data_IF_353673205032
#
_entry.id   IF_353673205032
#
_cell.length_a   1.000
_cell.length_b   1.000
_cell.length_c   1.000
_cell.angle_alpha   90.00
_cell.angle_beta   90.00
_cell.angle_gamma   90.00
#
_symmetry.space_group_name_H-M   'P 1'
#
loop_
_entity.id
_entity.type
_entity.pdbx_description
1 polymer ?
#
# COMPACT_ATOMS: atom_id res chain seq x y z
N UNK A 1 -12.30 -11.11 -4.66
CA UNK A 1 -12.35 -9.40 -5.55
C UNK A 1 -10.96 -9.42 -5.80
N UNK A 2 -10.83 -8.55 -6.99
CA UNK A 2 -8.84 -8.56 -7.75
C UNK A 2 -9.11 -6.80 -6.43
N UNK A 3 -7.38 -6.90 -6.62
CA UNK A 3 -6.44 -5.90 -6.53
C UNK A 3 -6.87 -4.91 -6.79
N UNK A 4 -7.54 -4.15 -6.39
CA UNK A 4 -7.30 -2.60 -7.70
C UNK A 4 -5.82 -1.95 -7.65
N UNK A 5 -5.42 -1.70 -6.17
CA UNK A 5 -4.02 -1.05 -5.59
C UNK A 5 -3.41 -1.90 -6.97
N UNK A 6 -2.92 -3.14 -6.93
CA UNK A 6 -2.44 -3.60 -7.76
C UNK A 6 -2.39 -3.49 -8.90
N UNK A 7 -3.46 -3.13 -9.83
CA UNK A 7 -3.65 -2.50 -10.99
C UNK A 7 -3.41 -1.31 -11.34
N UNK A 8 -3.45 -0.70 -10.12
CA UNK A 8 -2.95 0.65 -10.25
C UNK A 8 -1.71 0.93 -10.25
N UNK A 9 -1.11 0.19 -9.43
CA UNK A 9 0.50 0.28 -9.56
C UNK A 9 0.86 -0.19 -10.71
N UNK A 10 0.44 -1.26 -11.16
CA UNK A 10 1.32 -1.49 -13.04
C UNK A 10 0.87 -0.97 -13.38
N UNK A 11 0.01 -0.11 -13.56
CA UNK A 11 -0.73 0.55 -14.95
C UNK A 11 0.53 1.72 -14.73
N UNK A 12 0.60 2.36 -13.39
CA UNK A 12 1.30 3.59 -12.95
C UNK A 12 2.72 3.16 -13.46
N UNK A 13 3.31 1.92 -13.28
CA UNK A 13 4.95 1.27 -14.17
C UNK A 13 4.62 1.57 -15.37
N UNK A 14 3.72 1.35 -16.01
CA UNK A 14 3.67 1.08 -17.80
C UNK A 14 3.93 2.96 -17.54
N UNK A 15 3.26 3.68 -17.55
CA UNK A 15 3.41 5.16 -18.00
C UNK A 15 4.63 5.39 -17.48
N UNK A 16 5.38 5.40 -16.33
CA UNK A 16 6.65 5.98 -16.20
C UNK A 16 7.83 5.00 -17.11
N UNK A 17 7.39 4.07 -17.83
CA UNK A 17 8.31 3.56 -18.94
C UNK A 17 8.05 3.97 -20.15
N UNK A 18 6.66 4.39 -20.26
CA UNK A 18 5.97 5.53 -21.66
C UNK A 18 6.97 6.39 -21.10
N UNK A 19 6.60 6.97 -20.37
CA UNK A 19 7.49 8.42 -20.07
C UNK A 19 8.69 8.40 -20.24
N UNK A 20 10.00 7.32 -19.99
CA UNK A 20 11.44 7.55 -19.95
C UNK A 20 11.68 7.06 -21.40
N UNK A 21 11.12 6.08 -22.04
CA UNK A 21 11.32 6.08 -23.60
C UNK A 21 10.53 6.75 -24.60
N UNK A 22 9.58 8.15 -24.20
CA UNK A 22 9.38 8.87 -24.37
C UNK A 22 10.62 9.90 -25.47
N UNK A 23 10.09 10.06 -26.65
CA UNK A 23 10.75 10.43 -27.51
C UNK A 23 10.88 12.32 -27.99
N UNK A 24 9.90 12.56 -27.95
CA UNK A 24 9.36 14.06 -27.73
C UNK A 24 8.16 14.27 -27.02
N UNK A 25 7.95 15.88 -27.12
CA UNK A 25 6.87 16.13 -26.22
C UNK A 25 5.07 15.41 -26.23
N UNK A 26 4.87 15.16 -27.47
CA UNK A 26 3.81 14.24 -27.60
C UNK A 26 3.76 12.92 -27.08
N UNK A 27 4.80 12.31 -26.99
CA UNK A 27 4.86 11.19 -26.55
C UNK A 27 4.88 10.96 -24.78
N UNK A 28 5.83 12.32 -24.44
CA UNK A 28 5.56 12.28 -22.82
C UNK A 28 4.24 13.04 -22.22
N UNK A 29 3.46 13.72 -22.85
CA UNK A 29 2.30 14.11 -22.86
C UNK A 29 1.01 12.96 -22.60
N UNK A 30 1.33 11.89 -23.64
CA UNK A 30 0.67 10.74 -23.53
C UNK A 30 1.18 9.60 -22.00
N UNK A 31 2.16 10.01 -21.74
CA UNK A 31 2.63 8.58 -20.91
C UNK A 31 2.01 9.91 -19.64
N UNK A 32 1.71 11.10 -19.29
CA UNK A 32 1.74 12.07 -18.13
C UNK A 32 0.20 11.54 -18.10
N UNK A 33 -0.64 11.39 -19.32
CA UNK A 33 -2.08 10.92 -19.29
C UNK A 33 -2.51 9.95 -19.01
N UNK A 34 -1.72 8.23 -19.09
CA UNK A 34 -1.58 6.89 -18.70
C UNK A 34 -1.45 7.01 -17.21
N UNK A 35 0.07 8.28 -16.25
CA UNK A 35 -0.05 8.24 -15.45
C UNK A 35 -1.21 8.70 -14.54
N UNK A 36 -2.09 10.02 -15.11
CA UNK A 36 -3.23 10.61 -14.59
C UNK A 36 -4.53 9.45 -14.43
N UNK A 37 -4.71 8.71 -15.22
CA UNK A 37 -5.58 7.44 -15.43
C UNK A 37 -5.26 6.79 -14.51
N UNK A 38 -4.14 6.18 -13.92
CA UNK A 38 -3.80 5.30 -13.15
C UNK A 38 -4.07 5.26 -12.19
N UNK A 39 -3.56 7.03 -11.63
CA UNK A 39 -4.37 7.18 -10.00
C UNK A 39 -5.58 7.61 -9.66
N UNK A 40 -6.45 8.18 -10.75
CA UNK A 40 -7.67 9.15 -11.27
C UNK A 40 -8.48 7.94 -10.49
N UNK A 41 -8.33 6.86 -9.96
CA UNK A 41 -9.77 6.35 -9.49
C UNK A 41 -9.48 6.14 -8.15
N UNK A 42 -7.96 6.75 -7.24
CA UNK A 42 -7.82 6.35 -6.02
C UNK A 42 -8.57 7.56 -5.46
N UNK A 43 -8.92 8.76 -5.13
CA UNK A 43 -10.00 9.33 -4.59
C UNK A 43 -10.91 8.82 -4.51
N UNK A 44 -11.49 7.58 -5.15
CA UNK A 44 -12.69 7.07 -4.90
C UNK A 44 -13.20 6.45 -4.14
N UNK A 45 -11.57 5.49 -3.58
CA UNK A 45 -11.60 4.67 -2.54
C UNK A 45 -12.18 5.05 -0.93
N UNK A 46 -11.99 6.44 -0.98
CA UNK A 46 -12.07 6.91 0.15
C UNK A 46 -11.18 7.76 0.99
N UNK A 47 -11.85 8.05 2.12
CA UNK A 47 -10.77 9.40 2.59
C UNK A 47 -9.47 9.06 3.32
N UNK A 48 -9.17 7.85 3.48
CA UNK A 48 -7.87 7.10 3.67
C UNK A 48 -6.86 6.34 2.46
N UNK A 49 -7.70 6.64 1.30
CA UNK A 49 -7.21 5.68 -0.13
C UNK A 49 -5.78 6.58 -0.48
N UNK A 50 -5.06 7.89 -0.17
CA UNK A 50 -4.43 8.42 -0.76
C UNK A 50 -3.15 7.50 0.30
N UNK A 51 -3.42 7.74 1.72
CA UNK A 51 -2.69 7.26 2.66
C UNK A 51 -2.19 5.74 2.48
N UNK A 52 -3.21 4.88 2.15
CA UNK A 52 -2.83 3.53 1.65
C UNK A 52 -2.53 3.42 0.13
N UNK A 53 -2.78 4.28 -0.42
CA UNK A 53 -2.18 4.03 -2.14
C UNK A 53 -0.61 4.26 -1.91
N UNK A 54 -0.19 5.02 -0.63
CA UNK A 54 1.20 5.75 -0.73
C UNK A 54 2.14 4.28 -0.24
N UNK A 55 1.19 3.86 0.70
CA UNK A 55 2.07 2.75 1.91
C UNK A 55 1.98 1.65 0.92
N UNK A 56 1.17 1.21 -0.52
CA UNK A 56 1.27 -0.14 -0.94
C UNK A 56 2.41 0.32 -1.55
N UNK A 57 2.73 1.83 -2.38
CA UNK A 57 3.88 1.70 -3.39
C UNK A 57 4.95 1.70 -2.73
N UNK A 58 5.17 1.65 -1.75
CA UNK A 58 6.49 1.79 -0.79
C UNK A 58 6.64 0.56 -0.34
N UNK A 59 5.54 0.10 -0.15
CA UNK A 59 5.39 -1.84 -0.14
C UNK A 59 6.05 -2.55 -1.22
N UNK A 60 5.42 -2.42 -2.06
CA UNK A 60 5.61 -2.97 -3.41
C UNK A 60 7.16 -2.08 -4.24
N UNK A 61 8.31 -0.99 -3.74
CA UNK A 61 9.34 -0.52 -4.14
C UNK A 61 10.28 -1.04 -3.79
N UNK A 62 9.66 -2.02 -2.35
CA UNK A 62 10.85 -2.44 -1.15
C UNK A 62 10.88 -4.15 -1.18
N UNK A 63 10.03 -4.56 -2.10
CA UNK A 63 10.07 -5.79 -2.92
C UNK A 63 9.01 -6.60 -1.94
N UNK A 64 8.09 -5.78 -0.90
CA UNK A 64 7.08 -6.44 -0.33
C UNK A 64 5.56 -6.84 -1.57
N UNK A 65 5.17 -8.25 -0.98
CA UNK A 65 4.06 -8.53 -1.87
C UNK A 65 2.92 -8.31 -1.42
N UNK A 66 2.49 -8.09 -0.07
CA UNK A 66 1.65 -6.91 0.39
C UNK A 66 1.55 -5.77 0.89
N UNK A 67 0.40 -5.22 0.95
CA UNK A 67 0.46 -3.86 1.36
C UNK A 67 1.24 -4.01 2.82
N UNK A 68 1.78 -2.67 3.31
CA UNK A 68 2.13 -2.69 4.82
C UNK A 68 2.12 -1.44 5.03
N UNK A 69 1.25 -1.91 6.46
CA UNK A 69 1.19 -0.48 7.04
C UNK A 69 2.25 -0.05 8.32
N UNK A 70 2.87 1.18 7.89
CA UNK A 70 3.62 1.22 8.56
C UNK A 70 3.52 2.86 10.10
N UNK A 71 3.40 3.22 9.47
CA UNK A 71 3.06 4.93 10.15
C UNK A 71 1.43 4.76 11.12
N UNK A 72 1.63 5.66 11.56
CA UNK A 72 0.71 5.92 12.83
C UNK A 72 -0.56 5.70 12.44
N UNK A 73 -1.62 4.74 13.09
CA UNK A 73 -3.11 5.05 12.64
C UNK A 73 -3.99 5.15 13.92
N UNK A 74 -4.41 6.65 13.75
CA UNK A 74 -5.39 6.59 14.94
C UNK A 74 -6.86 6.09 14.87
N UNK A 75 -7.21 5.61 15.89
CA UNK A 75 -8.39 4.77 16.32
C UNK A 75 -9.61 4.87 15.37
N UNK A 76 -10.24 6.35 15.07
CA UNK A 76 -10.79 6.33 14.19
C UNK A 76 -10.83 6.07 12.70
N UNK A 77 -9.19 6.43 12.28
CA UNK A 77 -8.96 6.08 10.62
C UNK A 77 -9.07 4.02 10.75
N UNK A 78 -9.48 3.46 11.70
CA UNK A 78 -9.39 2.31 11.59
C UNK A 78 -10.46 1.94 10.45
N UNK A 79 -11.84 1.90 10.87
CA UNK A 79 -13.13 1.52 10.04
C UNK A 79 -12.64 2.15 8.69
N UNK A 80 -12.06 3.12 8.03
CA UNK A 80 -12.15 3.72 6.68
C UNK A 80 -10.90 2.72 6.04
N UNK A 81 -10.05 2.81 6.69
CA UNK A 81 -8.69 2.34 6.41
C UNK A 81 -9.30 0.83 5.82
N UNK A 82 -10.17 0.01 6.79
CA UNK A 82 -10.44 -1.27 6.58
C UNK A 82 -11.73 -1.40 5.64
N UNK A 83 -12.41 -0.33 5.47
CA UNK A 83 -13.42 -0.71 4.46
C UNK A 83 -12.59 0.09 2.96
N UNK A 84 -11.54 0.71 3.05
CA UNK A 84 -11.28 1.09 1.55
C UNK A 84 -10.66 -0.02 1.49
N UNK A 85 -9.18 -0.97 2.13
CA UNK A 85 -8.85 -2.34 1.64
C UNK A 85 -10.05 -3.55 1.75
N UNK A 86 -10.97 -3.58 2.05
CA UNK A 86 -11.85 -4.59 1.61
C UNK A 86 -12.45 -4.13 0.30
N UNK A 87 -12.71 -2.96 0.09
CA UNK A 87 -13.78 -2.57 -1.21
C UNK A 87 -12.42 -2.79 -2.33
N UNK A 88 -11.17 -2.54 -2.15
CA UNK A 88 -10.24 -2.71 -3.52
C UNK A 88 -9.89 -3.82 -3.40
N UNK A 89 -10.36 -5.58 -2.64
CA UNK A 89 -9.80 -6.66 -3.03
C UNK A 89 -8.32 -6.50 -2.38
N UNK A 90 -8.27 -6.38 -1.01
CA UNK A 90 -6.81 -6.29 0.13
C UNK A 90 -7.04 -7.42 0.78
N UNK A 91 -6.74 -8.77 0.26
CA UNK A 91 -7.18 -9.88 1.31
C UNK A 91 -6.42 -9.83 2.45
N UNK A 92 -4.84 -9.73 2.11
CA UNK A 92 -3.64 -9.71 3.41
C UNK A 92 -3.15 -8.42 3.33
N UNK A 93 -2.59 -8.06 4.21
CA UNK A 93 -1.34 -7.16 4.83
C UNK A 93 -0.74 -7.12 5.72
N UNK A 94 0.10 -6.28 6.37
CA UNK A 94 1.16 -6.65 6.97
C UNK A 94 1.30 -5.17 8.27
N UNK A 95 0.84 -5.23 9.69
CA UNK A 95 1.57 -4.22 9.98
C UNK A 95 2.65 -3.81 10.72
N UNK A 96 3.78 -3.30 10.51
CA UNK A 96 4.70 -2.86 11.34
C UNK A 96 5.19 -1.91 11.81
N UNK A 97 4.19 -0.84 12.09
CA UNK A 97 4.05 0.14 12.92
C UNK A 97 4.82 -0.13 14.39
N UNK A 98 5.32 0.70 14.95
CA UNK A 98 5.65 0.03 16.50
C UNK A 98 5.87 1.58 17.76
N UNK A 99 4.73 2.64 17.33
CA UNK A 99 3.96 3.20 18.32
C UNK A 99 3.68 2.77 19.59
N UNK A 100 3.10 3.62 20.66
CA UNK A 100 3.07 3.16 21.65
C UNK A 100 1.29 2.48 21.35
N UNK A 101 0.12 2.87 20.78
CA UNK A 101 -1.09 2.14 20.83
C UNK A 101 -1.17 1.26 19.58
N UNK A 102 0.67 0.73 18.84
CA UNK A 102 0.18 -0.26 17.91
C UNK A 102 -0.32 -1.69 18.19
N UNK A 103 -0.74 -1.82 19.21
CA UNK A 103 -1.34 -3.26 19.78
C UNK A 103 -2.78 -3.07 20.18
N UNK A 104 -3.38 -1.88 20.28
CA UNK A 104 -4.49 -1.59 20.11
C UNK A 104 -4.73 -1.60 18.36
N UNK A 105 -4.16 -0.66 17.76
CA UNK A 105 -4.88 -0.86 16.55
C UNK A 105 -4.94 -1.94 15.50
N UNK A 106 -3.87 -3.09 16.14
CA UNK A 106 -3.48 -4.32 15.86
C UNK A 106 -5.01 -5.24 16.13
N UNK A 107 -6.09 -4.83 17.37
CA UNK A 107 -6.55 -5.86 17.74
C UNK A 107 -8.14 -4.60 17.30
N UNK A 108 -7.83 -3.69 16.98
CA UNK A 108 -9.42 -3.00 16.34
C UNK A 108 -9.00 -3.59 14.66
N UNK A 109 -8.00 -3.73 13.98
CA UNK A 109 -8.02 -4.88 12.88
C UNK A 109 -8.99 -5.59 12.79
N UNK A 110 -8.88 -6.70 14.35
CA UNK A 110 -9.37 -7.96 14.28
C UNK A 110 -10.69 -7.72 14.36
N UNK A 111 -11.29 -6.59 15.39
CA UNK A 111 -12.51 -6.12 15.71
C UNK A 111 -13.10 -5.73 14.49
N UNK A 112 -12.37 -5.30 12.93
CA UNK A 112 -12.93 -4.65 11.91
C UNK A 112 -13.24 -6.15 10.43
N UNK A 113 -12.97 -7.29 10.97
CA UNK A 113 -13.42 -8.51 10.54
C UNK A 113 -11.46 -8.80 9.44
N UNK A 114 -10.44 -8.53 10.35
CA UNK A 114 -9.51 -9.31 9.93
C UNK A 114 -8.71 -10.00 10.91
N UNK A 115 -8.07 -10.94 10.16
CA UNK A 115 -7.75 -12.07 11.46
C UNK A 115 -5.92 -12.03 11.41
N UNK A 116 -5.87 -11.97 12.45
CA UNK A 116 -3.98 -11.99 12.92
C UNK A 116 -3.70 -13.14 12.46
N UNK A 117 -3.24 -13.80 11.59
CA UNK A 117 -2.01 -14.57 10.98
C UNK A 117 -0.66 -15.12 12.15
N UNK A 118 0.01 -14.01 12.30
CA UNK A 118 1.03 -14.09 13.22
C UNK A 118 2.13 -13.36 12.93
N UNK A 119 3.64 -13.68 13.30
CA UNK A 119 4.17 -12.36 12.62
C UNK A 119 4.95 -13.28 11.73
N UNK A 120 5.44 -11.99 10.44
CA UNK A 120 6.22 -12.13 9.25
C UNK A 120 7.60 -11.43 8.92
N UNK A 121 8.59 -11.46 8.54
CA UNK A 121 9.24 -10.76 8.23
C UNK A 121 9.41 -9.95 7.14
N UNK A 122 9.59 -8.94 6.80
CA UNK A 122 9.38 -7.74 5.77
C UNK A 122 10.54 -7.07 5.48
N UNK A 123 10.45 -6.41 4.48
CA UNK A 123 11.71 -5.42 3.84
C UNK A 123 11.19 -3.65 4.72
N UNK A 124 11.73 -3.52 5.17
CA UNK A 124 10.96 -2.03 5.88
C UNK A 124 11.44 -1.25 4.75
N UNK A 125 10.84 -0.05 4.51
CA UNK A 125 11.07 0.92 3.60
C UNK A 125 12.15 1.74 4.11
N UNK A 126 13.09 1.40 5.00
CA UNK A 126 14.61 2.03 5.71
C UNK A 126 15.72 1.02 4.95
N UNK A 127 16.50 1.59 4.72
CA UNK A 127 18.04 0.87 4.35
C UNK A 127 18.99 1.06 4.72
N UNK A 128 19.51 -0.03 4.71
CA UNK A 128 20.95 -0.27 5.26
C UNK A 128 22.16 0.82 5.14
N UNK A 129 23.29 0.96 5.19
CA UNK A 129 24.10 1.76 4.67
C UNK A 129 24.82 1.21 3.18
N UNK A 130 24.20 0.11 2.56
CA UNK A 130 24.57 -0.08 1.44
C UNK A 130 23.45 -0.20 0.47
N UNK A 131 22.56 0.63 0.96
CA UNK A 131 21.14 0.66 0.53
C UNK A 131 20.18 -0.36 -0.08
N UNK A 132 20.34 -1.78 0.81
CA UNK A 132 19.20 -2.59 1.21
C UNK A 132 18.20 -2.22 2.17
N UNK A 133 17.02 -2.69 2.05
CA UNK A 133 16.02 -2.62 3.12
C UNK A 133 16.10 -3.45 4.23
N UNK A 134 16.22 -2.98 5.13
CA UNK A 134 16.11 -3.46 6.35
C UNK A 134 14.95 -4.60 6.67
N UNK A 135 15.21 -5.94 7.15
CA UNK A 135 14.01 -6.46 7.38
C UNK A 135 13.65 -6.58 8.96
N UNK A 136 12.35 -6.75 8.86
CA UNK A 136 11.60 -6.51 10.34
C UNK A 136 10.73 -7.32 10.47
N UNK A 137 10.44 -7.63 11.72
CA UNK A 137 9.04 -8.14 12.16
C UNK A 137 7.94 -7.11 11.94
N UNK A 138 6.73 -8.02 11.35
CA UNK A 138 5.24 -7.89 11.11
C UNK A 138 4.50 -8.02 11.60
N UNK A 139 3.27 -7.86 11.70
CA UNK A 139 1.76 -8.54 11.87
C UNK A 139 1.37 -9.42 10.89
N UNK A 140 1.03 -10.33 10.38
CA UNK A 140 0.12 -9.89 9.35
C UNK A 140 -1.13 -10.47 9.51
N UNK A 141 -1.85 -9.85 8.90
CA UNK A 141 -3.72 -10.05 8.46
C UNK A 141 -4.30 -10.85 7.42
N UNK A 142 -5.31 -11.16 7.93
CA UNK A 142 -6.08 -11.92 6.57
C UNK A 142 -7.19 -11.21 6.75
N UNK A 143 -8.22 -11.01 5.52
CA UNK A 143 -9.53 -11.20 5.62
C UNK A 143 -10.53 -12.30 6.45
N UNK A 144 -11.27 -12.54 7.02
CA UNK A 144 -11.73 -13.37 7.83
C UNK A 144 -12.56 -14.42 6.89
#
# INVERSE_FOLDING_TARGET
MENAFEKAYQKEQQAIAAFDAAKNDKEKEEARKLHYEAIAKIDNFGKSAIHIWREYQSSREHGNLNLNLSEVIWDEQVPEIVACMKANGIERFTFSATYTEAIKTAWLFQQEGYVLEGFVEINSRYTDAYGNSKKVPALQFRVK
#
